data_IF_607150392369
#
_entry.id   IF_607150392369
#
_cell.length_a   1.000
_cell.length_b   1.000
_cell.length_c   1.000
_cell.angle_alpha   90.00
_cell.angle_beta   90.00
_cell.angle_gamma   90.00
#
_symmetry.space_group_name_H-M   'P 1'
#
loop_
_entity.id
_entity.type
_entity.pdbx_description
1 polymer ?
#
# COMPACT_ATOMS: atom_id res chain seq x y z
N UNK A 1 62.58 20.78 17.78
CA UNK A 1 61.28 21.18 16.67
C UNK A 1 60.41 20.18 16.66
N UNK A 2 59.09 20.51 17.50
CA UNK A 2 57.68 19.40 17.56
C UNK A 2 56.91 19.63 16.81
N UNK A 3 56.29 19.24 15.75
CA UNK A 3 55.11 18.99 15.11
C UNK A 3 54.15 18.71 15.51
N UNK A 4 53.20 19.45 15.59
CA UNK A 4 52.06 19.31 16.39
C UNK A 4 51.08 18.58 15.05
N UNK A 5 50.51 17.91 15.28
CA UNK A 5 49.16 17.27 14.12
C UNK A 5 48.07 17.47 15.02
N UNK A 6 47.48 18.71 14.25
CA UNK A 6 45.92 18.71 14.38
C UNK A 6 45.09 17.84 13.41
N UNK A 7 44.51 17.00 14.23
CA UNK A 7 43.34 16.05 13.81
C UNK A 7 42.03 16.71 13.75
N UNK A 8 41.85 17.12 12.10
CA UNK A 8 40.39 17.91 11.94
C UNK A 8 39.38 16.58 12.18
N UNK A 9 38.40 16.64 13.47
CA UNK A 9 37.44 15.62 13.37
C UNK A 9 36.26 16.41 12.83
N UNK A 10 35.81 15.60 11.44
CA UNK A 10 34.66 15.93 10.51
C UNK A 10 33.81 15.40 11.57
N UNK A 11 33.09 16.51 12.12
CA UNK A 11 31.55 16.09 12.59
C UNK A 11 30.64 16.13 11.30
N UNK A 12 30.21 14.75 11.17
CA UNK A 12 29.39 14.52 9.75
C UNK A 12 27.83 14.20 10.65
N UNK A 13 26.90 15.73 10.79
CA UNK A 13 26.15 15.41 11.09
C UNK A 13 25.16 15.04 10.13
N UNK A 14 24.62 13.88 10.44
CA UNK A 14 23.97 12.82 9.73
C UNK A 14 22.21 13.78 9.78
N UNK A 15 22.09 14.53 9.04
CA UNK A 15 20.54 15.13 9.12
C UNK A 15 19.54 13.71 8.80
N UNK A 16 18.99 13.39 10.16
CA UNK A 16 17.94 12.47 9.68
C UNK A 16 17.01 13.52 8.94
N UNK A 17 17.00 13.34 8.12
CA UNK A 17 15.74 13.79 7.18
C UNK A 17 13.79 13.54 7.95
N UNK A 18 13.87 14.37 8.52
CA UNK A 18 12.05 14.15 9.23
C UNK A 18 11.64 14.37 7.70
N UNK A 19 11.18 13.10 7.07
CA UNK A 19 10.05 12.44 5.69
C UNK A 19 8.61 12.80 6.26
N UNK A 20 7.82 14.27 5.68
CA UNK A 20 6.53 14.34 5.74
C UNK A 20 6.04 14.01 5.41
N UNK A 21 4.87 13.75 5.52
CA UNK A 21 3.55 13.07 5.26
C UNK A 21 3.07 14.03 4.25
N UNK A 22 2.56 14.08 3.13
CA UNK A 22 1.75 14.57 2.23
C UNK A 22 0.90 13.92 2.03
N UNK A 23 -0.69 15.04 1.43
CA UNK A 23 -1.60 14.43 0.83
C UNK A 23 -1.35 13.77 -0.50
N UNK A 24 -1.89 12.50 -0.18
CA UNK A 24 -2.16 11.86 -2.02
C UNK A 24 -0.63 10.65 -1.85
N UNK A 25 0.44 10.76 -0.36
CA UNK A 25 1.06 9.60 -0.16
C UNK A 25 0.16 8.58 0.20
N UNK A 26 1.14 6.94 0.19
CA UNK A 26 0.38 6.16 0.42
C UNK A 26 1.08 6.15 1.62
N UNK A 27 0.14 4.73 2.67
CA UNK A 27 1.22 4.27 3.63
C UNK A 27 0.72 2.81 3.47
N UNK A 28 1.31 2.03 3.20
CA UNK A 28 1.85 0.89 3.30
C UNK A 28 2.34 -0.11 4.89
N UNK A 29 1.49 -1.03 4.98
CA UNK A 29 1.60 -1.93 6.49
C UNK A 29 2.60 -2.63 6.12
N UNK A 30 3.26 -2.78 6.62
CA UNK A 30 4.54 -4.02 6.90
C UNK A 30 4.23 -4.67 8.14
N UNK A 31 3.80 -5.91 8.24
CA UNK A 31 3.59 -7.24 9.43
C UNK A 31 5.15 -7.43 9.31
N UNK A 32 4.61 -7.73 11.02
CA UNK A 32 5.77 -8.54 11.68
C UNK A 32 6.10 -10.37 11.04
N UNK A 33 4.59 -10.20 11.39
CA UNK A 33 4.57 -12.26 11.21
C UNK A 33 3.43 -11.79 9.80
N UNK A 34 3.98 -13.19 9.17
CA UNK A 34 3.06 -13.62 7.52
C UNK A 34 1.61 -13.91 7.98
N UNK A 35 0.75 -13.81 7.29
CA UNK A 35 -0.58 -14.14 6.91
C UNK A 35 -0.88 -14.64 5.24
N UNK A 36 -2.41 -14.54 5.40
CA UNK A 36 -2.69 -14.78 3.43
C UNK A 36 -2.24 -14.19 2.72
N UNK A 37 -2.23 -13.40 3.19
CA UNK A 37 -1.65 -11.75 1.72
C UNK A 37 -0.59 -11.87 1.57
N UNK A 38 0.27 -11.98 2.78
CA UNK A 38 2.05 -12.27 2.22
C UNK A 38 2.01 -13.30 2.03
N UNK A 39 1.79 -14.44 2.00
CA UNK A 39 1.72 -15.85 1.96
C UNK A 39 2.00 -15.58 0.23
N UNK A 40 1.16 -14.69 -0.68
CA UNK A 40 1.23 -14.64 -2.18
C UNK A 40 1.59 -13.69 -2.68
N UNK A 41 2.02 -12.48 -2.03
CA UNK A 41 2.15 -11.33 -1.77
C UNK A 41 3.79 -10.87 -2.22
N UNK A 42 4.44 -9.68 -3.07
CA UNK A 42 5.90 -9.58 -2.74
C UNK A 42 6.35 -9.18 -1.21
N UNK A 43 6.91 -9.74 -0.60
CA UNK A 43 7.47 -8.75 0.79
C UNK A 43 6.33 -9.56 1.97
N UNK A 44 6.18 -8.17 3.12
CA UNK A 44 5.86 -8.74 4.13
C UNK A 44 4.40 -7.32 4.51
N UNK A 45 4.15 -6.97 3.35
CA UNK A 45 3.14 -5.74 3.28
C UNK A 45 1.73 -6.76 2.63
N UNK A 46 0.50 -6.01 3.48
CA UNK A 46 -0.32 -7.20 3.27
C UNK A 46 -1.88 -5.87 2.77
N UNK A 47 -1.61 -4.47 3.76
CA UNK A 47 -2.55 -3.64 3.57
C UNK A 47 -2.26 -2.00 3.05
N UNK A 48 -2.58 -1.55 2.68
CA UNK A 48 -1.98 -0.28 1.87
C UNK A 48 -3.42 0.46 2.38
N UNK A 49 -2.72 2.09 2.46
CA UNK A 49 -4.24 3.03 2.80
C UNK A 49 -3.55 4.44 1.75
N UNK A 50 -4.61 5.68 1.76
CA UNK A 50 -3.70 6.63 1.01
C UNK A 50 -3.94 7.88 1.93
N UNK A 51 -3.13 9.00 2.50
CA UNK A 51 -3.17 9.72 3.18
C UNK A 51 -4.40 10.73 2.18
N UNK A 52 -5.10 11.79 3.21
CA UNK A 52 -5.85 12.49 2.43
C UNK A 52 -5.71 14.14 3.44
N UNK A 53 -5.35 13.78 4.58
CA UNK A 53 -4.96 14.93 5.54
C UNK A 53 -3.03 15.00 6.22
N UNK A 54 -3.03 15.78 6.70
CA UNK A 54 -2.12 15.53 8.04
C UNK A 54 -2.63 14.64 9.17
N UNK A 55 -3.87 14.33 9.47
CA UNK A 55 -4.28 13.43 10.26
C UNK A 55 -5.04 12.42 9.85
N UNK A 56 -5.61 12.42 8.52
CA UNK A 56 -5.95 10.85 8.43
C UNK A 56 -5.95 10.63 6.75
N UNK A 57 -6.47 9.20 6.64
CA UNK A 57 -6.48 8.52 5.68
C UNK A 57 -7.17 7.65 5.00
N UNK A 58 -7.50 7.58 3.78
CA UNK A 58 -8.53 7.04 3.50
C UNK A 58 -8.05 5.13 2.83
N UNK A 59 -8.91 4.30 3.47
CA UNK A 59 -8.80 3.00 3.54
C UNK A 59 -9.78 2.31 2.98
N UNK A 60 -9.99 1.01 2.32
CA UNK A 60 -10.70 -0.05 2.41
C UNK A 60 -10.18 -1.55 3.36
N UNK A 61 -11.09 -1.59 4.04
CA UNK A 61 -10.68 -2.56 5.30
C UNK A 61 -12.42 -3.42 5.25
N UNK A 62 -12.18 -4.29 6.18
CA UNK A 62 -13.16 -5.41 6.50
C UNK A 62 -14.38 -4.83 6.30
N UNK A 63 -14.41 -3.89 7.13
CA UNK A 63 -15.87 -2.39 7.37
C UNK A 63 -16.02 -1.64 5.99
N UNK A 64 -15.58 -1.59 5.02
CA UNK A 64 -15.44 -1.10 3.92
C UNK A 64 -14.88 0.31 3.96
N UNK A 65 -14.64 0.88 2.61
CA UNK A 65 -14.11 1.96 2.43
C UNK A 65 -14.32 3.24 3.37
N UNK A 66 -13.73 3.92 4.17
CA UNK A 66 -13.69 4.68 5.61
C UNK A 66 -12.37 5.79 5.51
N UNK A 67 -12.68 6.55 6.08
CA UNK A 67 -11.74 7.66 6.66
C UNK A 67 -11.33 6.76 8.22
N UNK A 68 -9.94 6.91 8.30
CA UNK A 68 -9.27 6.58 9.50
C UNK A 68 -8.43 7.47 9.98
N UNK A 69 -8.62 7.99 11.42
CA UNK A 69 -7.42 8.60 12.02
C UNK A 69 -5.76 8.08 11.52
N UNK A 70 -5.04 9.08 11.54
CA UNK A 70 -3.67 8.67 11.42
C UNK A 70 -3.01 7.67 12.49
N UNK A 71 -3.42 8.52 14.43
CA UNK A 71 -3.34 7.77 14.85
C UNK A 71 -3.66 6.39 15.22
N UNK A 72 -4.50 5.79 14.75
CA UNK A 72 -5.16 4.68 14.97
C UNK A 72 -4.66 3.80 13.79
N UNK A 73 -3.60 4.05 12.57
CA UNK A 73 -2.88 2.88 12.17
C UNK A 73 -1.48 3.33 12.79
N UNK A 74 -1.00 4.01 13.65
CA UNK A 74 0.56 3.88 14.59
C UNK A 74 0.03 3.00 15.83
N UNK A 75 -1.36 2.87 15.93
CA UNK A 75 -1.25 1.85 16.71
C UNK A 75 -1.31 0.32 16.91
N UNK A 76 -1.72 -0.09 15.54
CA UNK A 76 -1.31 -1.17 14.86
C UNK A 76 0.07 -1.48 15.24
N UNK A 77 0.23 -3.33 14.86
CA UNK A 77 1.16 -4.00 15.26
C UNK A 77 2.08 -3.51 13.79
N UNK A 78 3.12 -3.64 13.65
CA UNK A 78 4.47 -3.56 12.50
C UNK A 78 4.35 -2.39 12.57
N UNK A 79 4.26 -1.51 10.98
CA UNK A 79 4.78 -0.57 10.77
C UNK A 79 4.41 0.02 9.20
N UNK A 80 4.31 1.35 8.61
CA UNK A 80 4.18 2.07 7.60
C UNK A 80 5.54 2.22 7.00
N UNK A 81 5.22 2.10 5.61
CA UNK A 81 5.98 2.95 4.68
C UNK A 81 5.29 4.04 4.10
N UNK A 82 5.87 5.02 3.78
CA UNK A 82 5.42 5.81 3.63
C UNK A 82 6.30 5.81 1.48
N UNK A 83 4.82 5.95 0.81
CA UNK A 83 4.72 5.49 -0.64
C UNK A 83 4.58 6.79 -1.51
N UNK A 84 5.32 7.36 -2.84
CA UNK A 84 4.59 8.44 -3.10
C UNK A 84 4.12 7.96 -4.98
N UNK A 85 3.19 7.95 -5.47
CA UNK A 85 3.03 7.64 -6.85
C UNK A 85 3.34 8.69 -7.57
N UNK A 86 4.39 8.51 -8.85
CA UNK A 86 5.02 9.56 -9.71
C UNK A 86 3.88 10.33 -10.47
N UNK A 87 3.96 11.31 -10.60
CA UNK A 87 2.99 12.05 -11.92
C UNK A 87 1.26 12.19 -11.11
N UNK A 88 1.34 11.26 -9.97
CA UNK A 88 0.10 11.74 -9.92
C UNK A 88 -0.37 13.38 -8.61
N UNK A 89 -1.49 13.03 -9.29
CA UNK A 89 -1.94 14.87 -8.47
C UNK A 89 -2.97 14.29 -7.50
N UNK A 90 -2.30 14.98 -6.28
CA UNK A 90 -2.81 14.63 -4.87
C UNK A 90 -4.35 14.89 -4.66
N UNK A 91 -4.90 16.25 -5.25
CA UNK A 91 -6.13 16.46 -5.24
C UNK A 91 -6.84 15.74 -5.98
N UNK A 92 -6.97 15.61 -6.86
CA UNK A 92 -7.24 14.74 -7.91
C UNK A 92 -7.49 13.09 -7.21
N UNK A 93 -6.62 12.75 -6.67
CA UNK A 93 -6.72 11.33 -6.81
C UNK A 93 -7.40 11.26 -5.15
N UNK A 94 -6.80 11.85 -4.29
CA UNK A 94 -8.06 12.01 -3.22
C UNK A 94 -9.83 11.88 -3.69
N UNK A 95 -9.92 13.15 -4.43
CA UNK A 95 -11.11 13.08 -4.95
C UNK A 95 -11.67 11.75 -4.84
N UNK A 96 -10.94 11.50 -5.91
CA UNK A 96 -11.40 9.76 -7.03
C UNK A 96 -11.42 8.86 -5.95
N UNK A 97 -10.78 9.17 -4.60
CA UNK A 97 -10.39 7.80 -3.53
C UNK A 97 -11.65 8.40 -2.83
N UNK A 98 -12.59 9.11 -2.32
CA UNK A 98 -13.66 9.78 -1.58
C UNK A 98 -14.75 9.28 -2.30
N UNK A 99 -15.11 9.07 -3.39
CA UNK A 99 -15.89 8.85 -3.97
C UNK A 99 -16.35 6.92 -4.19
N UNK A 100 -15.22 6.10 -3.49
CA UNK A 100 -15.25 5.04 -3.04
C UNK A 100 -16.13 4.80 -1.48
N UNK A 101 -16.00 6.11 -0.49
CA UNK A 101 -16.68 5.65 0.65
C UNK A 101 -17.99 5.14 1.21
N UNK A 102 -17.78 4.50 2.18
CA UNK A 102 -19.30 3.65 2.22
C UNK A 102 -19.55 2.35 1.32
N UNK A 103 -18.29 1.90 0.17
CA UNK A 103 -18.77 0.47 -0.45
C UNK A 103 -18.09 -0.31 0.27
N UNK A 104 -18.91 -1.85 0.41
CA UNK A 104 -17.82 -2.62 0.76
C UNK A 104 -17.08 -2.82 0.95
N UNK A 105 -16.31 -4.08 1.37
CA UNK A 105 -14.93 -4.66 1.15
C UNK A 105 -14.73 -6.00 0.28
N UNK A 106 -14.48 -5.86 -0.79
CA UNK A 106 -14.29 -7.10 -1.48
C UNK A 106 -13.65 -8.25 -0.88
N UNK A 107 -14.17 -8.86 -0.38
CA UNK A 107 -13.26 -10.09 0.34
C UNK A 107 -13.12 -11.71 -0.80
N UNK A 108 -13.61 -11.23 -1.83
CA UNK A 108 -13.18 -12.42 -3.11
C UNK A 108 -12.36 -11.50 -4.10
N UNK A 109 -11.56 -10.65 -3.91
CA UNK A 109 -10.94 -10.22 -4.63
C UNK A 109 -11.30 -10.04 -6.18
N UNK A 110 -12.72 -10.03 -6.84
CA UNK A 110 -12.67 -10.34 -7.82
C UNK A 110 -12.89 -8.60 -8.68
N UNK A 111 -12.78 -8.82 -9.83
CA UNK A 111 -12.59 -7.65 -10.59
C UNK A 111 -14.20 -6.84 -10.84
N UNK A 112 -14.47 -5.41 -11.29
CA UNK A 112 -15.72 -5.12 -12.13
C UNK A 112 -16.94 -5.58 -11.09
N UNK A 113 -16.99 -5.31 -9.81
CA UNK A 113 -17.78 -5.38 -8.86
C UNK A 113 -18.16 -4.22 -7.73
N UNK A 114 -19.31 -4.02 -7.41
CA UNK A 114 -19.32 -2.66 -6.32
C UNK A 114 -18.83 -2.84 -5.04
N UNK A 115 -17.94 -3.53 -5.19
CA UNK A 115 -16.81 -3.87 -3.84
C UNK A 115 -15.89 -3.14 -4.04
N UNK A 116 -14.91 -3.35 -3.28
CA UNK A 116 -13.10 -2.66 -3.44
C UNK A 116 -12.40 -2.69 -1.99
N UNK A 117 -11.10 -3.34 -2.56
CA UNK A 117 -10.06 -3.71 -1.50
C UNK A 117 -8.88 -2.83 -1.24
N UNK A 118 -7.92 -3.06 -0.93
CA UNK A 118 -7.20 -1.68 -0.28
C UNK A 118 -6.55 -1.29 -1.29
N UNK A 119 -5.61 -2.44 -2.18
CA UNK A 119 -4.81 -1.89 -3.38
C UNK A 119 -5.48 -1.47 -4.58
N UNK A 120 -6.69 -1.94 -4.68
CA UNK A 120 -7.55 -2.08 -5.79
C UNK A 120 -8.32 -0.11 -5.52
N UNK A 121 -8.43 0.12 -4.20
CA UNK A 121 -8.66 1.39 -3.93
C UNK A 121 -7.83 2.32 -4.32
N UNK A 122 -6.30 1.91 -4.11
CA UNK A 122 -5.06 3.01 -4.33
C UNK A 122 -5.03 3.11 -6.30
N UNK A 123 -5.57 1.79 -6.91
CA UNK A 123 -5.22 1.22 -7.98
C UNK A 123 -6.11 2.47 -8.95
N UNK A 124 -7.55 2.61 -8.67
CA UNK A 124 -8.54 3.49 -9.27
C UNK A 124 -8.61 4.86 -8.80
N UNK A 125 -8.12 5.12 -7.36
CA UNK A 125 -7.86 6.26 -7.47
C UNK A 125 -6.33 7.52 -7.68
N UNK A 126 -5.46 6.18 -8.44
CA UNK A 126 -4.30 7.63 -8.45
C UNK A 126 -4.12 7.97 -9.78
N UNK A 127 -4.09 9.29 -9.88
CA UNK A 127 -4.42 9.32 -11.55
C UNK A 127 -3.36 10.61 -11.97
N UNK A 128 -3.38 11.39 -12.81
CA UNK A 128 -2.03 12.35 -13.35
C UNK A 128 -3.22 13.48 -13.02
N UNK A 129 -3.11 14.76 -13.39
CA UNK A 129 -3.62 16.30 -13.51
C UNK A 129 -4.46 16.51 -14.70
N UNK A 130 -4.74 15.37 -15.51
CA UNK A 130 -5.71 14.73 -16.48
C UNK A 130 -6.39 14.33 -16.32
N UNK A 131 -6.70 13.37 -15.23
CA UNK A 131 -7.52 12.10 -14.69
C UNK A 131 -7.14 11.14 -14.87
N UNK A 132 -5.87 10.92 -15.99
CA UNK A 132 -5.60 9.42 -16.92
C UNK A 132 -4.98 8.81 -15.34
N UNK A 133 -5.41 7.38 -15.28
CA UNK A 133 -4.94 6.18 -14.30
C UNK A 133 -3.94 5.78 -14.38
N UNK A 134 -3.45 6.38 -13.19
CA UNK A 134 -1.56 5.69 -12.92
C UNK A 134 -0.97 3.99 -12.61
N UNK A 135 -1.58 3.81 -12.44
CA UNK A 135 -1.35 2.38 -11.90
C UNK A 135 -2.59 1.33 -12.72
N UNK A 136 -2.08 0.52 -13.59
CA UNK A 136 -2.99 -0.48 -14.34
C UNK A 136 -2.61 -1.59 -13.69
N UNK A 137 -4.03 -2.40 -14.08
CA UNK A 137 -4.11 -4.19 -13.22
C UNK A 137 -3.00 -4.84 -13.46
N UNK A 138 -2.84 -5.87 -12.56
CA UNK A 138 -1.89 -6.69 -13.06
C UNK A 138 -2.58 -8.56 -12.91
N UNK A 139 -1.77 -9.31 -13.22
CA UNK A 139 -2.85 -10.51 -13.46
C UNK A 139 -2.70 -11.29 -11.84
N UNK A 140 -3.48 -11.50 -10.62
CA UNK A 140 -3.96 -11.68 -9.72
C UNK A 140 -2.96 -13.46 -9.48
N UNK A 141 -1.97 -13.58 -8.40
CA UNK A 141 -1.42 -14.73 -8.05
C UNK A 141 -1.79 -15.18 -6.44
N UNK A 142 -2.31 -16.42 -6.45
CA UNK A 142 -2.52 -17.13 -5.12
C UNK A 142 -1.94 -18.32 -4.62
N UNK A 143 -0.37 -18.01 -5.55
CA UNK A 143 0.56 -18.67 -5.45
C UNK A 143 1.57 -18.44 -4.37
N UNK A 144 2.34 -19.35 -3.85
CA UNK A 144 3.54 -19.26 -2.34
C UNK A 144 4.74 -19.42 -3.10
N UNK A 145 5.61 -18.95 -2.58
CA UNK A 145 7.31 -18.99 -2.68
C UNK A 145 7.84 -19.93 -3.97
N UNK A 146 7.04 -21.39 -3.69
CA UNK A 146 6.77 -22.60 -3.81
C UNK A 146 6.19 -22.71 -5.37
N UNK A 147 5.57 -21.89 -5.96
CA UNK A 147 4.36 -21.68 -7.38
C UNK A 147 3.54 -23.15 -7.15
N UNK A 148 3.04 -22.61 -5.86
CA UNK A 148 1.54 -23.52 -5.74
C UNK A 148 0.48 -22.34 -4.68
N UNK A 149 -0.44 -22.58 -5.47
CA UNK A 149 -1.96 -21.88 -4.88
C UNK A 149 -2.26 -22.67 -2.58
N UNK A 150 -1.87 -21.63 -2.48
CA UNK A 150 -1.97 -22.31 -1.21
C UNK A 150 -2.84 -22.90 -0.46
N UNK A 151 -2.76 -23.91 0.20
CA UNK A 151 -4.17 -24.18 1.10
C UNK A 151 -5.53 -23.28 1.35
N UNK A 152 -5.08 -22.14 2.20
CA UNK A 152 -5.71 -21.19 2.47
C UNK A 152 -7.00 -20.20 1.54
N UNK A 153 -6.33 -20.05 0.58
CA UNK A 153 -7.10 -20.06 -0.78
C UNK A 153 -7.70 -20.81 -1.58
N UNK A 154 -7.54 -22.12 -1.68
CA UNK A 154 -8.06 -22.87 -2.08
C UNK A 154 -9.34 -23.40 -1.52
N UNK A 155 -9.22 -23.41 0.07
CA UNK A 155 -10.16 -23.66 0.55
C UNK A 155 -11.25 -22.34 1.10
N UNK A 156 -10.82 -21.04 0.70
CA UNK A 156 -11.23 -20.14 0.86
C UNK A 156 -12.54 -19.76 -0.24
N UNK A 157 -11.97 -20.52 -1.42
CA UNK A 157 -12.61 -19.97 -2.60
C UNK A 157 -13.86 -21.24 -2.91
N UNK A 158 -13.08 -22.10 -2.22
CA UNK A 158 -14.33 -23.63 -2.47
C UNK A 158 -15.50 -23.43 -1.60
N UNK A 159 -15.25 -22.77 -0.40
CA UNK A 159 -16.49 -22.56 0.66
C UNK A 159 -17.39 -21.31 0.06
N UNK A 160 -17.03 -20.83 -0.87
CA UNK A 160 -17.61 -19.84 -2.01
C UNK A 160 -18.44 -21.03 -3.16
N UNK A 161 -18.07 -21.70 -3.36
CA UNK A 161 -18.25 -22.38 -4.52
C UNK A 161 -17.66 -21.70 -5.55
N UNK A 162 -16.51 -21.56 -5.87
CA UNK A 162 -15.63 -20.34 -6.80
C UNK A 162 -14.40 -21.38 -7.26
N UNK A 163 -14.03 -20.89 -8.35
CA UNK A 163 -12.20 -21.49 -8.50
C UNK A 163 -12.04 -20.07 -7.93
N UNK A 164 -10.44 -20.20 -7.76
CA UNK A 164 -9.52 -19.23 -6.87
C UNK A 164 -9.11 -17.95 -8.53
N UNK A 165 -9.50 -17.26 -8.41
CA UNK A 165 -9.01 -15.99 -9.92
C UNK A 165 -8.30 -15.46 -10.10
N UNK A 166 -7.19 -17.07 -10.30
CA UNK A 166 -5.59 -16.57 -10.12
C UNK A 166 -5.49 -16.37 -11.87
N UNK A 167 -4.97 -15.19 -12.13
CA UNK A 167 -4.83 -14.43 -13.16
C UNK A 167 -5.61 -13.53 -13.57
N UNK A 168 -6.83 -13.41 -12.88
CA UNK A 168 -7.92 -12.54 -12.81
C UNK A 168 -7.11 -10.93 -12.78
N UNK A 169 -7.55 -9.72 -13.37
CA UNK A 169 -7.07 -8.25 -13.37
C UNK A 169 -6.94 -7.55 -11.80
N UNK A 170 -6.26 -7.77 -11.85
CA UNK A 170 -6.06 -6.84 -10.11
C UNK A 170 -5.12 -6.18 -9.78
N UNK A 171 -4.97 -6.11 -8.05
CA UNK A 171 -3.68 -5.84 -7.44
C UNK A 171 -3.18 -6.29 -6.37
N UNK A 172 -2.21 -6.00 -6.08
CA UNK A 172 -2.10 -6.02 -4.55
C UNK A 172 -0.97 -5.19 -3.54
N UNK A 173 -1.32 -5.26 -2.72
CA UNK A 173 -0.07 -4.19 -1.83
C UNK A 173 1.12 -4.28 -1.19
N UNK A 174 1.86 -5.86 -1.54
CA UNK A 174 2.97 -5.86 -1.67
C UNK A 174 3.86 -5.22 -2.98
N UNK A 175 3.22 -5.68 -4.04
CA UNK A 175 3.39 -5.92 -5.22
C UNK A 175 3.15 -3.96 -5.81
N UNK A 176 2.28 -2.96 -5.73
CA UNK A 176 2.23 -1.94 -5.58
C UNK A 176 3.42 -1.12 -5.24
N UNK A 177 4.00 -1.35 -3.68
CA UNK A 177 4.81 -1.00 -3.46
C UNK A 177 6.58 -1.20 -4.25
N UNK A 178 6.76 -1.78 -4.80
CA UNK A 178 7.33 -2.32 -5.82
C UNK A 178 7.47 -1.75 -7.39
N UNK A 179 6.68 -0.90 -7.72
CA UNK A 179 6.62 -0.80 -8.83
C UNK A 179 6.98 0.40 -9.38
N UNK A 180 7.67 0.36 -10.54
CA UNK A 180 8.46 1.97 -10.88
C UNK A 180 7.96 3.27 -10.61
N UNK A 181 6.54 3.19 -10.54
CA UNK A 181 5.57 4.22 -10.74
C UNK A 181 5.43 4.84 -9.02
N UNK A 182 5.95 3.80 -8.23
CA UNK A 182 5.67 4.48 -7.03
C UNK A 182 7.34 4.63 -6.74
N UNK A 183 7.28 4.81 -5.62
CA UNK A 183 8.54 5.90 -4.57
C UNK A 183 8.27 5.58 -3.25
N UNK A 184 9.16 4.79 -3.03
CA UNK A 184 9.06 4.57 -1.46
C UNK A 184 10.07 5.82 -0.57
N UNK A 185 9.43 6.59 0.37
CA UNK A 185 10.06 7.91 0.87
C UNK A 185 10.91 7.32 2.17
N UNK A 186 10.34 6.12 3.06
CA UNK A 186 11.16 5.98 4.36
C UNK A 186 9.82 5.47 4.92
N UNK A 187 9.88 5.57 6.45
CA UNK A 187 8.68 4.91 7.14
C UNK A 187 8.16 6.21 8.17
N UNK A 188 6.80 6.05 7.99
CA UNK A 188 6.08 6.50 9.23
C UNK A 188 7.15 6.60 10.59
N UNK A 189 6.73 7.46 11.09
CA UNK A 189 6.94 7.61 12.55
C UNK A 189 6.09 8.22 13.70
#
# INVERSE_FOLDING_TARGET
MVRRWFANLSCVVLLASCQSLSTGDLLFHVVEKGNAITDVTPGMIDHVAIVISKDSVIEAVGAGVKTTPLDSLRQQEGYYLIGKVRGADPILSVANARHFLGRPYDRLYLPDNEAIYCSELVQFSMVDKHGRQLLSPIPMSFHDASGRITPYWQQFYQKQNMEVPEGWPGSNPGELSKRREVRIKGRLR
#
